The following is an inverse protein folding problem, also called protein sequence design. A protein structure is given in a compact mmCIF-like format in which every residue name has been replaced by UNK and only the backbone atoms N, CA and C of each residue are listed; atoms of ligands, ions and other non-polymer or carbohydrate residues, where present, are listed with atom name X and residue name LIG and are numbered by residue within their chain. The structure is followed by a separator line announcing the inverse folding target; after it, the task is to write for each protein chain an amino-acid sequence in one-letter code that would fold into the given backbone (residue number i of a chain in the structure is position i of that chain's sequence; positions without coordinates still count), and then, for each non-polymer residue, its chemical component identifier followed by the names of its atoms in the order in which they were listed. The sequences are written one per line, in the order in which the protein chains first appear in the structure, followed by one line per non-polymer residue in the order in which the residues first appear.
data_IF_218042745401
#
_entry.id   IF_218042745401
#
_cell.length_a   1.000
_cell.length_b   1.000
_cell.length_c   1.000
_cell.angle_alpha   90.00
_cell.angle_beta   90.00
_cell.angle_gamma   90.00
#
_symmetry.space_group_name_H-M   'P 1'
#
loop_
_entity.id
_entity.type
_entity.pdbx_description
1 polymer ?
#
# COMPACT_ATOMS: atom_id res chain seq x y z
N UNK A 1 -4.58 -7.63 -24.14
CA UNK A 1 -2.89 -7.02 -23.73
C UNK A 1 -2.68 -7.53 -22.55
N UNK A 2 -1.38 -8.21 -22.44
CA UNK A 2 -1.21 -8.04 -21.06
C UNK A 2 -0.30 -6.79 -20.55
N UNK A 3 -0.62 -6.31 -19.45
CA UNK A 3 -0.07 -4.91 -19.04
C UNK A 3 0.77 -5.40 -18.23
N UNK A 4 2.24 -4.88 -18.50
CA UNK A 4 2.72 -4.81 -17.69
C UNK A 4 3.17 -4.17 -16.41
N UNK A 5 3.20 -4.61 -15.17
CA UNK A 5 3.14 -4.03 -13.88
C UNK A 5 4.17 -2.66 -13.97
N UNK A 6 3.28 -1.57 -13.36
CA UNK A 6 4.28 -0.39 -13.22
C UNK A 6 4.69 -0.82 -11.67
N UNK A 7 5.93 -0.69 -11.86
CA UNK A 7 6.70 -0.92 -10.23
C UNK A 7 7.72 0.01 -9.56
N UNK A 8 7.57 0.71 -8.43
CA UNK A 8 8.57 1.68 -8.11
C UNK A 8 8.93 1.02 -6.65
N UNK A 9 10.55 1.05 -5.96
CA UNK A 9 11.30 0.56 -5.35
C UNK A 9 11.73 1.39 -4.33
N UNK A 10 11.44 1.31 -3.16
CA UNK A 10 12.10 2.57 -1.87
C UNK A 10 12.98 1.62 -1.83
N UNK A 11 14.28 2.32 -0.82
CA UNK A 11 15.32 2.10 -0.54
C UNK A 11 15.31 2.62 1.14
N UNK A 12 16.41 1.16 1.42
CA UNK A 12 16.61 1.32 2.83
C UNK A 12 17.01 2.91 3.83
N UNK A 13 16.22 2.90 4.74
CA UNK A 13 16.34 3.85 6.19
C UNK A 13 16.62 2.70 7.30
N UNK A 14 17.03 3.47 8.30
CA UNK A 14 17.59 2.79 9.57
C UNK A 14 17.36 1.84 10.33
N UNK A 15 15.30 1.23 9.97
CA UNK A 15 15.05 0.20 9.94
C UNK A 15 15.01 -1.38 9.44
N UNK A 16 15.43 -1.35 8.57
CA UNK A 16 16.26 -2.39 8.15
C UNK A 16 15.02 -3.52 7.11
N UNK A 17 14.22 -2.43 6.72
CA UNK A 17 12.91 -2.66 5.53
C UNK A 17 13.36 -2.29 4.42
N UNK A 18 12.86 -3.16 3.56
CA UNK A 18 12.87 -2.76 1.81
C UNK A 18 11.50 -3.36 1.66
N UNK A 19 10.94 -2.30 0.42
CA UNK A 19 9.66 -2.49 -0.08
C UNK A 19 9.51 -1.99 -1.07
N UNK A 20 8.71 -2.73 -1.76
CA UNK A 20 8.23 -2.57 -3.42
C UNK A 20 6.44 -2.13 -3.55
N UNK A 21 6.11 -0.90 -4.12
CA UNK A 21 4.88 -1.33 -4.90
C UNK A 21 4.48 -1.83 -6.28
N UNK A 22 3.28 -2.55 -6.43
CA UNK A 22 3.10 -2.69 -8.61
C UNK A 22 0.97 -2.05 -7.97
N UNK A 23 1.72 -1.70 -8.98
CA UNK A 23 -0.15 -0.90 -9.20
C UNK A 23 -1.10 -2.00 -10.23
N UNK A 24 -2.30 -1.91 -9.80
CA UNK A 24 -2.82 -2.78 -10.73
C UNK A 24 -4.71 -2.20 -10.75
N UNK A 25 -4.56 -1.99 -12.41
CA UNK A 25 -6.09 -1.18 -12.71
C UNK A 25 -6.91 -2.07 -13.11
N UNK A 26 -8.13 -1.95 -12.55
CA UNK A 26 -9.51 -2.94 -12.61
C UNK A 26 -10.04 -1.96 -13.80
N UNK A 27 -10.47 -1.87 -14.51
CA UNK A 27 -11.44 -1.53 -15.82
C UNK A 27 -13.02 -2.25 -15.45
N UNK A 28 -14.15 -1.32 -15.31
CA UNK A 28 -15.20 -2.10 -15.65
C UNK A 28 -15.96 -1.43 -16.99
N UNK A 29 -16.96 -1.75 -16.97
CA UNK A 29 -18.18 -1.04 -18.48
C UNK A 29 -17.23 0.37 -19.11
N UNK A 30 -16.04 -0.32 -20.13
CA UNK A 30 -15.38 1.23 -20.75
C UNK A 30 -14.78 1.58 -19.71
N UNK A 31 -14.95 1.74 -18.57
CA UNK A 31 -14.08 2.91 -17.65
C UNK A 31 -13.49 1.71 -16.64
N UNK A 32 -12.32 2.77 -16.19
CA UNK A 32 -11.87 2.23 -14.35
C UNK A 32 -12.44 2.55 -13.80
N UNK A 33 -12.88 1.30 -12.82
CA UNK A 33 -13.50 1.49 -11.73
C UNK A 33 -12.65 1.20 -10.52
N UNK A 34 -11.67 0.44 -10.67
CA UNK A 34 -10.48 0.42 -9.24
C UNK A 34 -8.81 -0.08 -9.38
N UNK A 35 -8.13 0.84 -8.72
CA UNK A 35 -6.96 0.99 -8.50
C UNK A 35 -6.49 0.11 -7.67
N UNK A 36 -5.28 -0.68 -7.20
CA UNK A 36 -5.47 -1.84 -6.42
C UNK A 36 -3.20 -1.66 -6.60
N UNK A 37 -3.11 -1.40 -5.50
CA UNK A 37 -1.93 -0.79 -5.24
C UNK A 37 -1.84 -2.32 -3.93
N UNK A 38 -0.29 -3.25 -3.80
CA UNK A 38 0.04 -3.84 -3.26
C UNK A 38 1.51 -3.59 -3.23
N UNK A 39 2.03 -3.70 -1.72
CA UNK A 39 2.79 -3.24 -1.22
C UNK A 39 3.55 -4.62 -0.67
N UNK A 40 4.73 -4.63 -1.42
CA UNK A 40 5.28 -6.12 -0.17
C UNK A 40 6.37 -5.30 0.24
N UNK A 41 6.37 -5.63 1.71
CA UNK A 41 7.47 -5.00 2.60
C UNK A 41 8.16 -6.22 3.09
N UNK A 42 9.37 -6.41 3.00
CA UNK A 42 10.79 -7.06 3.58
C UNK A 42 11.31 -6.94 4.39
N UNK A 43 11.18 -7.45 5.38
CA UNK A 43 12.13 -6.83 7.11
C UNK A 43 13.07 -7.73 7.39
N UNK A 44 14.18 -6.74 7.44
CA UNK A 44 15.33 -7.80 7.95
C UNK A 44 15.99 -7.77 9.20
N UNK A 45 16.68 -8.41 10.02
CA UNK A 45 17.32 -8.32 11.49
C UNK A 45 18.44 -7.38 11.10
N UNK A 46 18.11 -6.65 12.33
CA UNK A 46 19.62 -5.07 12.64
C UNK A 46 20.40 -5.85 13.21
N UNK A 47 21.01 -7.08 12.61
CA UNK A 47 22.32 -7.40 13.11
C UNK A 47 23.55 -7.32 11.95
N UNK A 48 24.26 -6.07 12.45
CA UNK A 48 25.55 -5.73 12.03
C UNK A 48 26.37 -5.72 10.41
N UNK A 49 26.06 -6.96 9.42
CA UNK A 49 26.73 -7.28 8.59
C UNK A 49 25.66 -7.73 7.66
N UNK A 50 25.69 -6.77 6.31
CA UNK A 50 25.02 -6.75 4.99
C UNK A 50 24.14 -7.29 4.38
N UNK A 51 22.98 -7.05 4.76
CA UNK A 51 21.63 -7.87 4.98
C UNK A 51 20.90 -7.98 3.31
N UNK A 52 21.86 -7.69 2.43
CA UNK A 52 21.82 -7.93 1.05
C UNK A 52 21.48 -9.64 1.06
N UNK A 53 22.31 -10.53 1.28
CA UNK A 53 22.35 -12.10 0.82
C UNK A 53 21.44 -13.15 1.93
N UNK A 54 20.54 -11.97 3.00
CA UNK A 54 20.09 -12.43 3.80
C UNK A 54 18.21 -12.96 3.66
N UNK A 55 17.76 -14.12 4.08
CA UNK A 55 16.23 -14.08 4.00
C UNK A 55 15.92 -13.02 4.71
N UNK A 56 14.30 -12.47 4.31
CA UNK A 56 13.73 -11.50 5.19
C UNK A 56 13.18 -12.44 6.29
N UNK A 57 13.31 -12.02 7.39
CA UNK A 57 13.12 -12.25 8.94
C UNK A 57 11.49 -12.98 8.60
N UNK A 58 10.44 -11.18 7.82
CA UNK A 58 9.29 -11.23 8.08
C UNK A 58 8.84 -11.07 7.08
N UNK A 59 7.87 -11.34 5.90
CA UNK A 59 7.49 -10.60 4.82
C UNK A 59 5.71 -10.15 5.09
N UNK A 60 5.32 -8.69 4.80
CA UNK A 60 4.30 -8.31 4.83
C UNK A 60 3.65 -8.00 3.81
N UNK A 61 2.41 -8.44 3.47
CA UNK A 61 2.10 -7.73 2.03
C UNK A 61 0.71 -6.93 2.30
N UNK A 62 0.73 -5.61 1.56
CA UNK A 62 -0.45 -4.56 2.00
C UNK A 62 -0.76 -4.26 0.91
N UNK A 63 -2.15 -4.45 0.60
CA UNK A 63 -3.33 -4.23 -0.09
C UNK A 63 -4.15 -3.19 -0.58
N UNK A 64 -4.33 -1.84 -0.86
CA UNK A 64 -4.55 -0.85 -0.79
C UNK A 64 -5.60 -0.59 -2.08
N UNK A 65 -6.70 -0.78 -1.76
CA UNK A 65 -7.98 -0.87 -2.77
C UNK A 65 -8.37 0.63 -3.20
N UNK A 66 -8.34 1.71 -4.09
CA UNK A 66 -8.93 2.87 -4.37
C UNK A 66 -10.18 2.30 -5.71
N UNK A 67 -11.29 2.52 -5.25
CA UNK A 67 -12.47 2.66 -5.78
C UNK A 67 -13.39 3.90 -6.63
N UNK A 68 -13.85 3.63 -7.35
CA UNK A 68 -14.59 5.15 -7.77
C UNK A 68 -15.32 5.56 -6.76
N UNK A 69 -16.18 4.82 -5.80
CA UNK A 69 -16.69 5.04 -4.21
C UNK A 69 -15.94 5.87 -3.28
N UNK A 70 -15.04 5.16 -3.78
CA UNK A 70 -14.01 6.02 -2.73
C UNK A 70 -13.35 7.30 -2.97
N UNK A 71 -13.46 7.90 -4.60
CA UNK A 71 -13.26 8.81 -4.52
C UNK A 71 -14.46 9.99 -4.99
N UNK A 72 -15.48 9.22 -5.29
CA UNK A 72 -16.48 10.17 -5.97
C UNK A 72 -17.73 10.28 -4.33
N UNK A 73 -17.56 9.35 -3.81
CA UNK A 73 -18.87 9.06 -2.52
C UNK A 73 -18.06 8.97 -1.14
N UNK A 74 -17.01 9.49 -1.29
CA UNK A 74 -15.78 9.76 -0.35
C UNK A 74 -15.60 8.30 1.22
N UNK A 75 -15.91 7.23 0.19
CA UNK A 75 -16.15 5.91 0.95
C UNK A 75 -14.95 5.61 1.24
N UNK A 76 -14.78 4.90 2.55
CA UNK A 76 -13.33 4.53 3.18
C UNK A 76 -12.70 3.76 2.33
N UNK A 77 -11.40 3.83 2.19
CA UNK A 77 -10.64 2.74 1.08
C UNK A 77 -10.44 1.31 1.64
N UNK A 78 -10.71 0.76 1.18
CA UNK A 78 -10.27 -0.77 1.78
C UNK A 78 -8.93 -1.41 1.61
N UNK A 79 -8.22 -2.01 2.69
CA UNK A 79 -6.94 -1.85 3.24
C UNK A 79 -7.09 -3.40 3.88
N UNK A 80 -5.89 -4.25 3.07
CA UNK A 80 -6.14 -5.42 3.50
C UNK A 80 -4.22 -5.78 3.76
N UNK A 81 -4.23 -6.68 5.06
CA UNK A 81 -2.57 -6.92 5.27
C UNK A 81 -2.85 -8.82 5.29
N UNK A 82 -1.68 -9.30 4.78
CA UNK A 82 -0.83 -10.39 4.94
C UNK A 82 0.51 -10.35 5.64
N UNK A 83 0.37 -10.74 6.83
CA UNK A 83 1.49 -10.94 7.75
C UNK A 83 1.58 -12.56 7.56
N UNK A 84 2.80 -12.95 6.99
CA UNK A 84 3.52 -14.32 6.90
C UNK A 84 2.10 -14.63 6.52
N UNK A 85 1.38 -15.86 7.08
CA UNK A 85 -0.31 -16.50 6.44
C UNK A 85 -1.42 -16.17 7.03
N UNK A 86 -1.06 -14.56 7.91
CA UNK A 86 -1.81 -14.20 8.29
C UNK A 86 -2.75 -12.84 7.82
N UNK A 87 -4.13 -13.47 6.98
CA UNK A 87 -4.98 -12.29 6.55
C UNK A 87 -5.91 -11.66 6.91
N UNK A 88 -5.43 -10.03 7.07
CA UNK A 88 -6.36 -9.49 8.10
C UNK A 88 -7.07 -8.57 7.11
N UNK A 89 -8.67 -7.46 7.45
CA UNK A 89 -8.84 -6.53 6.67
C UNK A 89 -8.55 -5.46 8.26
N UNK A 90 -7.74 -4.52 7.40
CA UNK A 90 -7.34 -2.96 7.93
C UNK A 90 -8.83 -1.97 8.50
N UNK A 91 -9.07 -2.49 9.57
CA UNK A 91 -10.40 -1.73 10.19
C UNK A 91 -9.76 -0.28 10.66
N UNK A 92 -10.35 0.96 10.02
CA UNK A 92 -10.44 2.31 10.46
C UNK A 92 -11.92 2.61 10.64
N UNK A 93 -12.08 3.70 11.69
CA UNK A 93 -14.14 4.38 11.50
C UNK A 93 -13.60 5.69 10.46
N UNK A 94 -12.39 6.02 10.42
CA UNK A 94 -11.74 7.21 9.54
C UNK A 94 -12.28 7.27 7.99
N UNK A 95 -13.14 8.00 7.71
CA UNK A 95 -13.29 8.14 5.82
C UNK A 95 -12.18 8.88 5.24
N UNK A 96 -11.70 9.64 5.68
CA UNK A 96 -10.29 10.21 4.89
C UNK A 96 -9.29 9.71 5.23
N UNK A 97 -8.58 9.55 3.96
CA UNK A 97 -7.53 8.57 3.83
C UNK A 97 -6.42 8.72 4.40
N UNK A 98 -5.92 10.32 4.18
CA UNK A 98 -4.69 10.60 5.56
C UNK A 98 -4.74 10.43 6.57
N UNK A 99 -6.10 10.42 7.76
CA UNK A 99 -6.10 10.21 8.23
C UNK A 99 -5.86 8.69 9.10
N UNK A 100 -6.83 7.84 7.77
CA UNK A 100 -6.77 6.32 7.84
C UNK A 100 -4.92 5.41 7.45
N UNK A 101 -4.65 6.53 6.71
CA UNK A 101 -2.99 5.86 6.92
C UNK A 101 -2.33 6.34 8.51
N UNK A 102 -2.58 7.05 9.03
CA UNK A 102 -1.98 7.51 10.11
C UNK A 102 -2.41 6.22 11.30
N UNK A 103 -3.91 5.75 10.98
CA UNK A 103 -4.18 4.63 11.81
C UNK A 103 -3.69 3.47 11.09
N UNK A 104 -3.06 3.29 10.32
CA UNK A 104 -2.26 1.87 9.41
C UNK A 104 -0.88 2.24 10.24
N UNK A 105 -0.30 3.25 10.17
CA UNK A 105 1.02 3.22 10.68
C UNK A 105 0.81 3.15 12.13
N UNK A 106 0.07 3.25 13.06
CA UNK A 106 -0.21 2.79 14.30
C UNK A 106 -0.39 1.43 14.20
N UNK A 107 -0.74 0.54 13.53
CA UNK A 107 -1.26 -0.32 13.42
C UNK A 107 -0.17 -1.41 13.35
N UNK A 108 0.70 -1.09 12.15
CA UNK A 108 1.55 -1.39 11.76
C UNK A 108 2.55 -1.62 13.11
N UNK A 109 2.96 -0.05 13.92
CA UNK A 109 3.72 -0.34 15.02
C UNK A 109 2.96 -1.38 16.09
N UNK A 110 1.73 -0.80 16.93
CA UNK A 110 1.21 -1.62 17.73
C UNK A 110 1.46 -3.40 17.61
N UNK A 111 0.62 -3.55 16.48
CA UNK A 111 0.37 -4.71 16.06
C UNK A 111 1.75 -5.60 15.74
N UNK A 112 2.08 -5.05 14.96
CA UNK A 112 3.08 -5.75 14.16
C UNK A 112 4.58 -5.33 14.52
N UNK A 113 5.17 -4.67 15.68
CA UNK A 113 6.07 -4.18 16.29
C UNK A 113 6.88 -3.29 14.72
N UNK A 114 6.09 -2.62 13.81
CA UNK A 114 6.67 -2.39 12.27
C UNK A 114 7.09 -0.72 12.76
N UNK A 115 7.44 0.13 12.43
CA UNK A 115 7.72 1.60 11.78
C UNK A 115 8.18 1.58 10.46
N UNK A 116 6.79 2.06 10.22
CA UNK A 116 7.26 2.14 8.69
C UNK A 116 8.02 3.34 7.96
N UNK A 117 8.88 3.38 6.72
CA UNK A 117 9.85 4.02 6.85
C UNK A 117 9.00 5.32 5.94
N UNK A 118 9.67 6.47 5.93
CA UNK A 118 9.29 7.44 5.96
C UNK A 118 8.82 7.45 4.20
N UNK A 119 9.22 7.20 3.52
CA UNK A 119 9.45 7.10 2.15
C UNK A 119 8.39 6.31 1.84
N UNK A 120 7.79 4.81 2.41
CA UNK A 120 6.93 4.25 2.31
C UNK A 120 5.30 4.95 2.83
N UNK A 121 5.24 5.52 3.80
CA UNK A 121 4.19 6.65 3.89
C UNK A 121 4.23 7.22 2.92
N UNK A 122 4.97 8.40 2.50
CA UNK A 122 4.86 9.29 1.20
C UNK A 122 4.39 8.38 0.22
N UNK A 123 5.20 7.09 -0.56
CA UNK A 123 4.60 6.70 -1.15
C UNK A 123 2.59 6.48 -1.36
N UNK A 124 2.13 5.79 -0.30
CA UNK A 124 0.83 5.48 -0.08
C UNK A 124 0.00 7.06 -0.84
N UNK A 125 0.19 8.58 0.12
CA UNK A 125 -0.38 9.66 -0.22
C UNK A 125 -0.21 9.84 -2.15
N UNK A 126 1.06 9.69 -2.67
CA UNK A 126 1.23 9.94 -3.66
C UNK A 126 0.31 8.86 -4.92
N UNK A 127 0.20 7.76 -4.34
CA UNK A 127 -0.21 6.85 -5.05
C UNK A 127 -1.95 6.90 -5.17
N UNK A 128 -2.20 7.07 -3.49
CA UNK A 128 -4.31 7.37 -3.93
C UNK A 128 -4.26 8.74 -4.85
N UNK A 129 -3.42 9.67 -4.58
CA UNK A 129 -4.03 11.19 -5.34
C UNK A 129 -3.68 10.40 -6.91
N UNK A 130 -3.05 9.39 -7.36
CA UNK A 130 -2.56 9.53 -8.63
C UNK A 130 -3.89 8.83 -9.31
N UNK A 131 -4.05 7.34 -7.98
CA UNK A 131 -5.15 6.55 -8.22
C UNK A 131 -6.56 7.54 -8.40
N UNK A 132 -6.72 8.24 -7.68
CA UNK A 132 -7.85 9.22 -7.46
C UNK A 132 -8.22 9.84 -8.63
N UNK A 133 -7.03 10.63 -9.33
CA UNK A 133 -7.15 11.90 -10.55
C UNK A 133 -7.25 10.39 -11.59
N UNK A 134 -6.35 9.27 -11.74
CA UNK A 134 -6.88 8.59 -12.70
C UNK A 134 -8.71 7.68 -12.82
N UNK A 135 -9.11 7.61 -11.73
CA UNK A 135 -10.63 7.59 -11.61
C UNK A 135 -11.37 8.65 -11.61
N UNK A 136 -11.30 9.74 -11.56
CA UNK A 136 -11.85 11.11 -11.72
C UNK A 136 -11.91 10.98 -13.39
N UNK A 137 -10.47 11.06 -13.87
CA UNK A 137 -10.81 11.64 -15.50
C UNK A 137 -11.28 10.11 -16.73
N UNK A 138 -11.57 9.09 -15.45
CA UNK A 138 -12.26 7.86 -16.22
C UNK A 138 -13.48 8.50 -16.77
N UNK A 139 -14.31 9.55 -15.77
CA UNK A 139 -15.77 9.68 -16.11
C UNK A 139 -16.26 10.88 -16.39
N UNK A 140 -14.92 12.00 -16.63
CA UNK A 140 -15.14 13.17 -17.39
C UNK A 140 -15.19 13.08 -19.13
N UNK A 141 -16.64 12.76 -19.56
CA UNK A 141 -16.78 12.80 -20.91
C UNK A 141 -17.38 14.19 -21.16
#
# INVERSE_FOLDING_TARGET
MEQVPDATQGSTGPSGIQWEVVKHKKYGNRSLSRVSCLYSLKIYGVNGVLAFDTEPIRNVLLRINLSVDCVLLNKAVSIEILDGISFGKFASKKKNYSSRLQDLSKHFESVLGIILPESLKKSFYEEFDEAAKLLRSSFSI
#
